data_IF_664385912854
#
_entry.id   IF_664385912854
#
_cell.length_a   1.000
_cell.length_b   1.000
_cell.length_c   1.000
_cell.angle_alpha   90.00
_cell.angle_beta   90.00
_cell.angle_gamma   90.00
#
_symmetry.space_group_name_H-M   'P 1'
#
loop_
_entity.id
_entity.type
_entity.pdbx_description
1 polymer ?
#
# COMPACT_ATOMS: atom_id res chain seq x y z
N UNK A 1 5.49 13.08 -0.25
CA UNK A 1 4.69 12.43 1.00
C UNK A 1 5.36 10.94 0.51
N UNK A 2 5.58 10.50 1.92
CA UNK A 2 5.75 9.10 1.76
C UNK A 2 4.39 7.98 2.46
N UNK A 3 3.79 7.54 1.46
CA UNK A 3 2.76 6.53 2.29
C UNK A 3 3.32 4.94 2.22
N UNK A 4 3.48 4.52 3.37
CA UNK A 4 3.60 2.87 3.68
C UNK A 4 1.78 2.23 3.65
N UNK A 5 2.33 1.06 2.94
CA UNK A 5 1.16 0.47 2.61
C UNK A 5 1.18 -1.07 3.42
N UNK A 6 0.68 -1.57 4.30
CA UNK A 6 0.74 -2.89 4.59
C UNK A 6 -0.07 -4.25 3.95
N UNK A 7 0.29 -5.16 4.07
CA UNK A 7 -0.26 -6.04 2.59
C UNK A 7 -0.48 -6.80 3.52
N UNK A 8 -2.15 -6.93 3.25
CA UNK A 8 -2.93 -7.82 4.44
C UNK A 8 -3.03 -9.48 4.25
N UNK A 9 -1.91 -9.94 3.32
CA UNK A 9 -1.75 -11.27 3.17
C UNK A 9 -0.65 -11.86 4.49
N UNK A 10 0.59 -10.85 3.99
CA UNK A 10 1.90 -11.21 4.29
C UNK A 10 2.59 -9.89 6.00
N UNK A 11 1.32 -9.07 5.72
CA UNK A 11 2.00 -7.99 6.94
C UNK A 11 3.18 -7.02 7.09
N UNK A 12 3.80 -7.71 5.61
CA UNK A 12 5.02 -6.74 4.79
C UNK A 12 4.37 -5.39 4.36
N UNK A 13 5.21 -4.25 5.33
CA UNK A 13 4.95 -2.99 4.83
C UNK A 13 6.19 -2.50 3.29
N UNK A 14 5.16 -1.47 2.11
CA UNK A 14 5.88 -1.37 1.33
C UNK A 14 5.63 0.22 1.27
N UNK A 15 6.50 0.38 1.04
CA UNK A 15 7.31 2.31 1.07
C UNK A 15 6.19 2.81 -0.87
N UNK A 16 5.71 3.69 -0.85
CA UNK A 16 5.21 4.38 -2.03
C UNK A 16 5.59 5.80 -2.04
N UNK A 17 6.43 6.09 -2.75
CA UNK A 17 6.56 7.51 -2.61
C UNK A 17 5.25 8.33 -3.64
N UNK A 18 4.80 8.92 -3.17
CA UNK A 18 3.26 9.93 -3.76
C UNK A 18 3.89 11.08 -3.67
N UNK A 19 4.05 12.13 -4.71
CA UNK A 19 3.39 13.43 -4.70
C UNK A 19 2.29 13.86 -4.62
N UNK A 20 1.50 13.52 -5.37
CA UNK A 20 0.05 13.65 -5.46
C UNK A 20 -1.07 12.41 -5.24
N UNK A 21 -0.86 11.30 -4.90
CA UNK A 21 -1.62 10.16 -5.59
C UNK A 21 -2.24 9.47 -4.42
N UNK A 22 -3.77 9.66 -4.32
CA UNK A 22 -4.74 9.21 -3.72
C UNK A 22 -4.32 7.56 -3.89
N UNK A 23 -3.87 6.72 -2.94
CA UNK A 23 -3.74 5.42 -3.16
C UNK A 23 -5.12 4.62 -2.84
N UNK A 24 -6.12 4.85 -2.22
CA UNK A 24 -7.24 4.60 -1.51
C UNK A 24 -8.16 4.36 -3.13
N UNK A 25 -8.24 3.14 -3.63
CA UNK A 25 -9.18 2.29 -3.90
C UNK A 25 -8.26 2.10 -5.31
N UNK A 26 -7.24 1.64 -5.24
CA UNK A 26 -6.11 1.01 -6.23
C UNK A 26 -5.83 0.07 -6.07
N UNK A 27 -5.89 -0.82 -6.84
CA UNK A 27 -5.35 -2.58 -7.00
C UNK A 27 -3.55 -1.57 -7.12
N UNK A 28 -3.09 -2.91 -5.90
CA UNK A 28 -1.64 -2.91 -5.57
C UNK A 28 -1.61 -4.28 -5.51
N UNK A 29 0.04 -4.78 -6.26
CA UNK A 29 0.53 -6.12 -5.65
C UNK A 29 1.75 -6.17 -4.58
N UNK A 30 1.73 -6.86 -3.92
CA UNK A 30 2.41 -7.15 -2.99
C UNK A 30 4.01 -7.67 -3.55
N UNK A 31 4.93 -6.82 -3.35
CA UNK A 31 6.42 -7.06 -3.70
C UNK A 31 6.94 -8.32 -3.18
N UNK A 32 6.48 -8.97 -1.98
CA UNK A 32 6.55 -10.11 -1.37
C UNK A 32 6.36 -11.39 -1.51
N UNK A 33 4.54 -11.16 -1.38
CA UNK A 33 3.89 -12.11 -1.80
C UNK A 33 3.47 -12.38 -2.61
N UNK A 34 3.58 -11.31 -3.45
CA UNK A 34 2.67 -11.29 -5.10
C UNK A 34 1.82 -11.42 -5.22
N UNK A 35 0.69 -11.30 -4.14
CA UNK A 35 -0.90 -11.00 -3.76
C UNK A 35 -1.10 -9.33 -4.50
N UNK A 36 -2.11 -9.35 -5.21
CA UNK A 36 -2.70 -8.41 -5.32
C UNK A 36 -3.79 -8.02 -4.38
N UNK A 37 -4.02 -6.61 -4.07
CA UNK A 37 -5.14 -5.93 -3.03
C UNK A 37 -5.74 -5.03 -3.52
N UNK A 38 -6.97 -4.37 -3.04
CA UNK A 38 -7.74 -2.91 -3.02
C UNK A 38 -6.72 -2.61 -1.53
N UNK A 39 -6.30 -1.11 -1.93
CA UNK A 39 -5.76 -0.68 -1.09
C UNK A 39 -6.74 0.47 0.00
N UNK A 40 -6.94 0.10 0.88
CA UNK A 40 -8.13 0.96 1.91
C UNK A 40 -7.40 1.73 2.75
N UNK A 41 -8.42 2.96 3.27
CA UNK A 41 -7.73 3.86 4.27
C UNK A 41 -7.06 3.27 4.90
N UNK A 42 -7.59 2.00 6.37
CA UNK A 42 -7.42 1.38 6.91
C UNK A 42 -5.52 0.86 7.03
N UNK A 43 -5.07 0.72 5.49
CA UNK A 43 -4.14 -0.40 5.17
C UNK A 43 -2.67 0.93 5.02
N UNK A 44 -3.14 2.52 4.90
CA UNK A 44 -2.24 3.19 4.61
C UNK A 44 -1.76 3.86 5.52
N UNK A 45 -0.23 3.97 6.05
CA UNK A 45 0.61 4.92 6.99
C UNK A 45 1.00 5.90 6.57
N UNK A 46 0.67 7.05 6.93
CA UNK A 46 1.40 8.37 6.55
C UNK A 46 2.59 8.63 7.39
N UNK A 47 3.43 8.90 6.60
CA UNK A 47 4.48 8.92 7.30
C UNK A 47 5.93 10.37 6.68
#
# INVERSE_FOLDING_TARGET
MILLLKCPKCSNQMKYQSQNMILTGKRKRCVYCGKTYNVRNSIIEKI
#
